data_IF_155512798602
#
_entry.id   IF_155512798602
#
_cell.length_a   1.000
_cell.length_b   1.000
_cell.length_c   1.000
_cell.angle_alpha   90.00
_cell.angle_beta   90.00
_cell.angle_gamma   90.00
#
_symmetry.space_group_name_H-M   'P 1'
#
loop_
_entity.id
_entity.type
_entity.pdbx_description
1 polymer ?
#
# COMPACT_ATOMS: atom_id res chain seq x y z
N UNK A 1 17.81 -4.15 -4.27
CA UNK A 1 16.52 -3.12 -4.43
C UNK A 1 16.14 -2.89 -5.74
N UNK A 2 15.10 -2.98 -6.05
CA UNK A 2 14.54 -2.57 -7.43
C UNK A 2 12.87 -1.56 -6.59
N UNK A 3 12.99 -0.37 -7.33
CA UNK A 3 12.37 1.22 -6.41
C UNK A 3 11.44 1.19 -7.85
N UNK A 4 10.00 1.59 -7.32
CA UNK A 4 8.98 1.80 -8.04
C UNK A 4 8.55 3.40 -7.24
N UNK A 5 7.71 3.67 -8.35
CA UNK A 5 7.00 5.25 -7.56
C UNK A 5 6.02 5.10 -7.50
N UNK A 6 4.99 5.77 -6.33
CA UNK A 6 3.56 5.85 -6.15
C UNK A 6 3.28 7.30 -5.97
N UNK A 7 2.91 8.25 -6.18
CA UNK A 7 2.41 9.75 -6.21
C UNK A 7 0.72 9.40 -5.55
N UNK A 8 1.23 9.64 -4.38
CA UNK A 8 -0.14 10.29 -3.44
C UNK A 8 -0.70 11.74 -3.85
N UNK A 9 -0.72 12.20 -4.98
CA UNK A 9 -1.36 13.63 -5.48
C UNK A 9 -2.15 13.21 -6.42
N UNK A 10 -3.63 13.38 -5.70
CA UNK A 10 -4.70 12.11 -6.79
C UNK A 10 -5.35 13.33 -7.47
N UNK A 11 -5.11 14.63 -7.74
CA UNK A 11 -5.52 15.41 -8.40
C UNK A 11 -5.04 15.91 -9.83
N UNK A 12 -3.51 15.43 -9.70
CA UNK A 12 -2.41 15.27 -10.97
C UNK A 12 -2.47 14.44 -12.09
N UNK A 13 -2.49 14.75 -13.06
CA UNK A 13 -2.69 13.25 -14.12
C UNK A 13 -1.30 12.74 -14.23
N UNK A 14 -1.36 11.13 -13.54
CA UNK A 14 -0.11 10.74 -13.56
C UNK A 14 0.46 10.62 -14.97
N UNK A 15 -0.24 10.85 -15.57
CA UNK A 15 0.08 10.13 -17.64
C UNK A 15 1.19 11.39 -17.75
N UNK A 16 1.05 12.47 -17.03
CA UNK A 16 2.03 13.60 -17.55
C UNK A 16 3.97 13.15 -17.84
N UNK A 17 3.82 12.45 -16.22
CA UNK A 17 5.02 11.77 -16.11
C UNK A 17 5.69 10.49 -16.09
N UNK A 18 4.52 9.45 -16.03
CA UNK A 18 4.75 7.68 -15.94
C UNK A 18 5.07 7.66 -17.25
N UNK A 19 5.52 7.60 -18.14
CA UNK A 19 6.19 7.46 -19.26
C UNK A 19 7.98 7.75 -19.22
N UNK A 20 8.12 8.57 -18.30
CA UNK A 20 9.77 9.21 -17.81
C UNK A 20 10.00 7.94 -16.55
N UNK A 21 9.16 7.64 -16.07
CA UNK A 21 9.97 6.74 -14.27
C UNK A 21 10.80 5.98 -15.01
N UNK A 22 10.72 5.23 -16.02
CA UNK A 22 11.81 4.37 -16.59
C UNK A 22 13.33 5.03 -16.79
N UNK A 23 13.42 6.28 -17.59
CA UNK A 23 14.15 6.94 -17.57
C UNK A 23 14.90 7.65 -16.46
N UNK A 24 13.85 8.09 -15.50
CA UNK A 24 14.66 8.85 -14.08
C UNK A 24 15.01 7.87 -13.21
N UNK A 25 15.01 6.49 -13.58
CA UNK A 25 15.81 5.23 -12.59
C UNK A 25 14.79 4.35 -11.86
N UNK A 26 13.55 4.73 -11.88
CA UNK A 26 12.46 3.62 -11.16
C UNK A 26 12.42 2.56 -12.24
N UNK A 27 11.80 1.43 -11.45
CA UNK A 27 12.02 0.22 -12.10
C UNK A 27 10.22 -0.23 -12.05
N UNK A 28 9.45 0.80 -11.27
CA UNK A 28 8.27 0.27 -11.37
C UNK A 28 7.33 0.96 -10.93
N UNK A 29 5.51 0.91 -11.12
CA UNK A 29 5.03 1.74 -10.77
C UNK A 29 3.82 1.45 -9.65
N UNK A 30 3.57 2.10 -8.43
CA UNK A 30 2.30 1.88 -8.08
C UNK A 30 1.12 2.98 -8.26
N UNK A 31 0.32 2.32 -9.24
CA UNK A 31 -0.94 3.53 -9.30
C UNK A 31 -2.23 3.13 -8.04
N UNK A 32 -2.21 4.68 -7.35
CA UNK A 32 -3.29 4.71 -6.45
C UNK A 32 -4.76 4.73 -7.16
N UNK A 33 -5.61 3.74 -7.07
CA UNK A 33 -7.14 4.30 -7.84
C UNK A 33 -7.92 4.60 -7.28
N UNK A 34 -7.33 5.66 -6.95
CA UNK A 34 -8.20 7.32 -7.00
C UNK A 34 -7.72 8.42 -7.12
N UNK A 35 -8.76 9.47 -7.71
CA UNK A 35 -8.77 10.69 -8.47
C UNK A 35 -8.34 10.76 -9.60
N UNK A 36 -7.82 11.62 -10.45
CA UNK A 36 -7.08 11.42 -11.72
C UNK A 36 -6.53 9.80 -12.13
N UNK A 37 -5.52 8.73 -10.90
CA UNK A 37 -5.54 7.57 -11.06
C UNK A 37 -6.44 6.80 -11.25
N UNK A 38 -7.68 7.07 -10.91
CA UNK A 38 -8.63 5.60 -10.84
C UNK A 38 -8.70 4.73 -12.40
N UNK A 39 -8.49 3.83 -11.93
CA UNK A 39 -8.53 2.31 -13.08
C UNK A 39 -9.67 1.94 -13.63
N UNK A 40 -10.80 2.10 -13.23
CA UNK A 40 -12.31 2.25 -14.39
C UNK A 40 -11.75 3.47 -15.44
N UNK A 41 -11.23 4.40 -14.98
CA UNK A 41 -11.21 5.60 -16.23
C UNK A 41 -10.03 5.65 -16.95
N UNK A 42 -9.07 4.66 -16.50
CA UNK A 42 -7.66 5.10 -17.40
C UNK A 42 -6.94 3.19 -17.65
N UNK A 43 -7.82 2.69 -17.96
CA UNK A 43 -7.13 1.29 -18.05
C UNK A 43 -6.58 1.32 -19.47
N UNK A 44 -6.80 2.23 -20.54
CA UNK A 44 -6.11 1.85 -21.96
C UNK A 44 -4.73 2.57 -22.02
N UNK A 45 -4.84 4.06 -21.10
CA UNK A 45 -4.11 4.91 -20.44
C UNK A 45 -2.36 3.82 -19.90
N UNK A 46 -3.08 3.29 -18.82
CA UNK A 46 -2.06 2.11 -18.16
C UNK A 46 -1.67 1.15 -18.95
N UNK A 47 -2.56 0.28 -19.82
CA UNK A 47 -2.11 -0.75 -20.45
C UNK A 47 -1.02 -0.30 -21.77
N UNK A 48 -1.37 1.37 -22.00
CA UNK A 48 -0.78 1.81 -23.15
C UNK A 48 1.22 2.10 -22.34
N UNK A 49 1.29 2.14 -21.00
CA UNK A 49 2.72 2.73 -20.40
C UNK A 49 3.30 0.90 -20.40
N UNK A 50 2.15 -0.23 -19.69
CA UNK A 50 2.86 -1.21 -19.64
C UNK A 50 3.43 -2.27 -20.74
N UNK A 51 2.74 -1.83 -21.91
CA UNK A 51 3.11 -2.60 -23.31
C UNK A 51 4.48 -1.69 -23.53
N UNK A 52 4.45 -0.44 -23.30
CA UNK A 52 5.97 0.59 -23.93
C UNK A 52 7.08 0.91 -22.96
N UNK A 53 6.74 0.12 -21.65
CA UNK A 53 7.57 0.34 -20.64
C UNK A 53 8.03 -0.80 -20.29
N UNK A 54 9.26 -1.26 -19.73
CA UNK A 54 9.49 -2.43 -18.84
C UNK A 54 9.18 -2.42 -17.33
N UNK A 55 8.52 -1.14 -17.20
CA UNK A 55 8.03 -0.88 -15.49
C UNK A 55 6.73 -1.73 -15.18
N UNK A 56 6.94 -2.78 -13.78
CA UNK A 56 6.49 -3.07 -12.98
C UNK A 56 5.49 -2.77 -12.68
N UNK A 57 4.32 -2.75 -12.38
CA UNK A 57 2.69 -2.20 -12.50
C UNK A 57 2.10 -3.09 -10.85
N UNK A 58 2.62 -2.26 -9.88
CA UNK A 58 1.39 -2.55 -8.73
C UNK A 58 0.21 -1.82 -8.57
N UNK A 59 -0.91 -1.89 -7.80
CA UNK A 59 -1.52 -1.09 -7.95
C UNK A 59 -2.23 -1.00 -6.33
N UNK A 60 -2.33 0.26 -5.50
CA UNK A 60 -2.89 0.71 -4.09
C UNK A 60 -4.50 0.60 -4.54
N UNK A 61 -5.15 -0.03 -4.07
CA UNK A 61 -6.37 -0.02 -3.89
C UNK A 61 -7.19 1.38 -3.88
N UNK A 62 -8.49 1.40 -3.74
CA UNK A 62 -9.25 3.12 -3.25
C UNK A 62 -9.79 2.55 -1.97
N UNK A 63 -9.08 3.50 -1.17
CA UNK A 63 -9.64 3.87 0.38
C UNK A 63 -10.21 5.11 0.80
N UNK A 64 -10.19 5.97 0.28
CA UNK A 64 -10.86 7.28 0.54
C UNK A 64 -12.57 6.72 0.68
N UNK A 65 -13.04 7.33 1.93
CA UNK A 65 -14.47 7.39 2.63
C UNK A 65 -15.10 5.78 1.94
N UNK A 66 -14.28 4.70 1.85
CA UNK A 66 -14.21 3.44 2.38
C UNK A 66 -13.78 2.43 3.55
N UNK A 67 -14.95 1.56 3.77
CA UNK A 67 -14.22 0.93 5.28
C UNK A 67 -14.91 -0.28 5.57
N UNK A 68 -14.20 -1.30 5.31
CA UNK A 68 -14.48 -2.65 5.28
C UNK A 68 -14.77 -3.60 6.75
N UNK A 69 -14.06 -2.55 7.86
CA UNK A 69 -14.63 -3.06 8.92
C UNK A 69 -15.93 -2.80 9.42
N UNK A 70 -16.57 -1.42 8.39
CA UNK A 70 -17.67 -0.90 8.76
C UNK A 70 -18.66 -1.83 9.03
N UNK A 71 -19.73 -1.45 10.42
CA UNK A 71 -20.89 -1.69 10.62
C UNK A 71 -22.42 -1.24 9.80
N UNK A 72 -22.21 -0.37 9.07
CA UNK A 72 -23.47 0.30 8.74
C UNK A 72 -23.02 -0.84 7.36
N UNK A 73 -24.24 -1.66 6.91
CA UNK A 73 -23.98 -2.80 6.02
C UNK A 73 -24.13 -1.97 4.32
N UNK A 74 -24.63 -0.88 4.33
CA UNK A 74 -24.88 -0.47 3.14
C UNK A 74 -22.62 0.13 2.66
N UNK A 75 -22.54 0.86 3.72
CA UNK A 75 -21.25 1.21 3.36
C UNK A 75 -20.08 0.02 3.51
N UNK A 76 -20.47 -0.92 4.19
CA UNK A 76 -18.86 -1.97 4.18
C UNK A 76 -19.47 -2.75 2.63
N UNK A 77 -20.58 -2.98 1.98
CA UNK A 77 -20.75 -3.67 0.54
C UNK A 77 -20.62 -2.45 -0.38
N UNK A 78 -20.31 -1.28 -0.46
CA UNK A 78 -19.91 -0.55 -1.39
C UNK A 78 -17.94 -0.52 -1.40
N UNK A 79 -17.71 -0.59 0.20
CA UNK A 79 -16.20 -0.88 -0.17
C UNK A 79 -16.07 -2.07 -0.11
N UNK A 80 -16.22 -3.26 -0.06
CA UNK A 80 -15.80 -4.28 -0.31
C UNK A 80 -16.06 -4.60 -1.99
N UNK A 81 -17.11 -3.57 -2.55
CA UNK A 81 -17.13 -3.92 -3.81
C UNK A 81 -16.73 -2.85 -4.50
N UNK A 82 -16.16 -1.84 -4.54
CA UNK A 82 -15.17 -1.16 -5.10
C UNK A 82 -13.82 -1.32 -5.11
N UNK A 83 -13.37 -2.34 -4.05
CA UNK A 83 -11.92 -2.73 -3.61
C UNK A 83 -12.00 -4.29 -4.63
N UNK A 84 -12.80 -4.80 -4.55
CA UNK A 84 -12.80 -6.32 -5.38
C UNK A 84 -12.54 -5.77 -7.25
N UNK A 85 -13.72 -4.65 -7.20
CA UNK A 85 -13.46 -4.24 -8.70
C UNK A 85 -12.10 -3.85 -9.07
N UNK A 86 -11.42 -2.89 -8.24
CA UNK A 86 -10.05 -2.39 -8.53
C UNK A 86 -9.14 -4.13 -8.31
N UNK A 87 -9.26 -4.86 -7.77
CA UNK A 87 -8.66 -6.09 -7.82
C UNK A 87 -9.14 -6.64 -8.77
N UNK A 88 -9.86 -7.14 -9.47
CA UNK A 88 -10.81 -7.63 -10.82
C UNK A 88 -9.90 -6.96 -11.84
N UNK A 89 -9.60 -5.16 -11.65
CA UNK A 89 -9.20 -4.51 -12.91
C UNK A 89 -7.65 -4.66 -12.75
N UNK A 90 -7.06 -4.34 -12.27
CA UNK A 90 -5.42 -4.98 -11.66
C UNK A 90 -5.21 -5.76 -12.56
N UNK A 91 -5.78 -6.97 -12.45
CA UNK A 91 -5.21 -8.42 -12.88
C UNK A 91 -4.88 -8.24 -14.04
N UNK A 92 -5.24 -7.18 -15.04
CA UNK A 92 -4.98 -7.00 -16.85
C UNK A 92 -3.46 -6.55 -17.05
N UNK A 93 -2.59 -5.83 -15.75
CA UNK A 93 -1.55 -5.00 -16.20
C UNK A 93 -0.65 -5.05 -14.88
N UNK A 94 -1.30 -5.48 -13.72
CA UNK A 94 -0.55 -5.40 -12.47
C UNK A 94 -0.01 -7.02 -11.50
N UNK A 95 0.56 -7.13 -11.22
CA UNK A 95 0.94 -8.43 -10.18
C UNK A 95 0.24 -8.24 -8.63
N UNK A 96 0.17 -6.96 -8.36
CA UNK A 96 -0.21 -6.85 -6.69
C UNK A 96 -1.03 -6.13 -6.48
N UNK A 97 -1.77 -6.14 -5.61
CA UNK A 97 -2.77 -4.83 -4.79
C UNK A 97 -2.58 -4.82 -3.46
N UNK A 98 -2.29 -3.56 -3.23
CA UNK A 98 -2.26 -3.26 -1.86
C UNK A 98 -3.76 -2.91 -1.16
N UNK A 99 -4.16 -3.09 0.13
CA UNK A 99 -5.24 -2.79 0.50
C UNK A 99 -4.83 -2.03 1.96
N UNK A 100 -5.76 -1.18 2.68
CA UNK A 100 -6.17 -0.49 3.87
C UNK A 100 -6.94 -1.98 4.40
N UNK A 101 -6.74 -1.86 5.87
CA UNK A 101 -7.65 -2.82 6.60
C UNK A 101 -8.44 -1.79 7.49
N UNK A 102 -9.28 -1.85 7.89
CA UNK A 102 -10.97 -0.75 8.07
C UNK A 102 -10.34 -0.08 9.35
N UNK A 103 -11.21 1.01 9.46
CA UNK A 103 -11.16 1.58 10.69
C UNK A 103 -12.23 1.15 11.52
N UNK A 104 -12.21 1.73 13.08
CA UNK A 104 -13.16 1.34 14.11
C UNK A 104 -13.76 3.02 13.82
N UNK A 105 -15.17 2.68 13.32
CA UNK A 105 -16.55 4.05 13.57
C UNK A 105 -16.62 3.79 15.17
N UNK A 106 -17.50 4.91 15.19
CA UNK A 106 -17.48 5.34 16.70
C UNK A 106 -19.21 4.59 17.26
N UNK A 107 -19.35 3.21 16.09
CA UNK A 107 -20.31 2.55 16.92
C UNK A 107 -19.30 1.25 16.51
N UNK A 108 -18.53 1.18 16.09
CA UNK A 108 -17.33 -0.19 15.32
C UNK A 108 -16.47 -0.38 17.01
N UNK A 109 -16.49 1.38 17.33
CA UNK A 109 -15.19 1.17 18.96
C UNK A 109 -16.24 0.59 20.21
N UNK A 110 -17.15 0.55 19.55
CA UNK A 110 -18.09 0.01 20.96
C UNK A 110 -18.62 -1.61 21.33
N UNK A 111 -18.46 -1.89 19.81
CA UNK A 111 -18.65 -3.28 19.34
C UNK A 111 -17.29 -3.88 18.48
N UNK A 112 -16.03 -3.50 18.91
CA UNK A 112 -14.59 -4.06 18.47
C UNK A 112 -14.63 -5.54 17.72
N UNK A 113 -14.90 -6.39 18.10
CA UNK A 113 -15.47 -7.98 17.59
C UNK A 113 -15.76 -7.59 16.62
N UNK A 114 -17.24 -6.96 16.54
CA UNK A 114 -17.90 -7.28 15.24
C UNK A 114 -17.01 -6.38 13.68
N UNK A 115 -16.59 -5.36 14.56
CA UNK A 115 -16.10 -4.18 13.26
C UNK A 115 -14.62 -5.52 12.84
N UNK A 116 -14.02 -6.09 13.74
CA UNK A 116 -12.96 -7.21 13.51
C UNK A 116 -13.23 -8.24 12.40
N UNK A 117 -14.83 -8.80 12.75
CA UNK A 117 -15.78 -10.19 11.80
C UNK A 117 -15.84 -9.91 10.65
N UNK A 118 -16.62 -8.16 10.38
CA UNK A 118 -16.49 -7.93 9.33
C UNK A 118 -15.32 -7.47 8.26
N UNK A 119 -14.13 -6.92 8.99
CA UNK A 119 -13.21 -6.97 8.09
C UNK A 119 -12.24 -8.27 7.92
N UNK A 120 -12.67 -9.09 8.68
CA UNK A 120 -12.28 -10.56 7.57
C UNK A 120 -13.17 -11.06 6.64
N UNK A 121 -14.33 -11.08 6.85
CA UNK A 121 -15.25 -11.37 5.86
C UNK A 121 -14.81 -10.58 4.99
N UNK A 122 -14.57 -9.20 4.75
CA UNK A 122 -14.41 -8.52 3.27
C UNK A 122 -12.87 -9.32 3.10
N UNK A 123 -11.73 -9.81 3.74
CA UNK A 123 -10.59 -9.96 3.48
C UNK A 123 -10.65 -11.47 2.93
N UNK A 124 -11.36 -12.34 3.10
CA UNK A 124 -12.04 -13.83 2.65
C UNK A 124 -12.42 -13.59 1.19
N UNK A 125 -13.43 -12.57 0.78
CA UNK A 125 -13.57 -11.98 -0.32
C UNK A 125 -12.41 -11.51 -1.06
N UNK A 126 -11.74 -10.78 -0.96
CA UNK A 126 -10.51 -10.41 -1.18
C UNK A 126 -9.53 -11.14 -2.00
N UNK A 127 -9.13 -12.63 -1.31
CA UNK A 127 -8.31 -13.60 -0.76
C UNK A 127 -8.81 -14.73 -1.62
N UNK A 128 -9.98 -14.87 -1.99
CA UNK A 128 -10.72 -15.22 -3.41
C UNK A 128 -10.72 -14.67 -4.48
N UNK A 129 -10.69 -13.39 -4.90
CA UNK A 129 -10.75 -12.71 -5.80
C UNK A 129 -9.28 -12.95 -6.20
N UNK A 130 -8.55 -12.94 -5.50
CA UNK A 130 -6.96 -12.69 -5.64
C UNK A 130 -6.27 -14.04 -6.35
N UNK A 131 -7.38 -15.15 -5.67
CA UNK A 131 -6.97 -16.44 -6.34
C UNK A 131 -7.19 -16.44 -7.95
N UNK A 132 -8.40 -15.99 -8.14
CA UNK A 132 -9.32 -16.30 -9.63
C UNK A 132 -8.90 -15.47 -10.37
N UNK A 133 -8.52 -14.49 -10.01
CA UNK A 133 -8.04 -12.87 -10.87
C UNK A 133 -6.42 -13.31 -11.29
N UNK A 134 -5.51 -14.24 -10.39
CA UNK A 134 -4.17 -14.27 -10.42
C UNK A 134 -3.28 -13.53 -9.92
N UNK A 135 -3.64 -12.16 -8.77
CA UNK A 135 -3.37 -11.39 -8.22
C UNK A 135 -2.63 -11.52 -6.89
N UNK A 136 -1.78 -10.62 -6.46
CA UNK A 136 -1.21 -10.81 -4.90
C UNK A 136 -1.94 -9.72 -4.19
N UNK A 137 -2.76 -9.56 -3.27
CA UNK A 137 -3.28 -8.77 -2.60
C UNK A 137 -2.65 -8.73 -0.92
N UNK A 138 -2.21 -7.53 -0.51
CA UNK A 138 -1.40 -7.04 0.58
C UNK A 138 -1.89 -6.63 1.40
N UNK A 139 -2.12 -6.91 2.75
CA UNK A 139 -2.75 -6.15 3.50
C UNK A 139 -1.40 -4.72 4.21
N UNK A 140 -1.67 -3.57 4.24
CA UNK A 140 -1.28 -2.58 4.80
C UNK A 140 -1.00 -2.14 6.23
N UNK A 141 0.12 -2.02 6.80
CA UNK A 141 -0.08 -1.64 8.02
C UNK A 141 -0.27 0.03 8.22
N UNK A 142 -1.08 0.46 9.40
CA UNK A 142 -1.72 1.69 9.40
C UNK A 142 -0.71 2.18 10.29
N UNK A 143 -0.98 3.82 9.65
CA UNK A 143 -0.13 5.44 10.97
C UNK A 143 -0.71 4.83 12.38
N UNK A 144 -0.37 5.59 13.28
CA UNK A 144 -0.62 5.98 14.34
C UNK A 144 -1.91 6.76 14.94
N UNK A 145 -2.54 6.13 14.25
CA UNK A 145 -4.63 7.24 13.95
C UNK A 145 -5.16 6.61 15.06
N UNK A 146 -6.00 7.20 15.59
CA UNK A 146 -6.91 6.55 16.66
C UNK A 146 -7.81 5.90 15.45
N UNK A 147 -7.79 4.92 16.12
CA UNK A 147 -9.63 3.82 15.78
C UNK A 147 -9.13 3.27 14.35
N UNK A 148 -7.74 3.29 13.72
CA UNK A 148 -7.36 2.43 12.28
C UNK A 148 -7.42 0.97 13.11
N UNK A 149 -7.49 0.26 12.42
CA UNK A 149 -7.04 -1.39 12.29
C UNK A 149 -5.65 -1.52 11.77
N UNK A 150 -5.17 -2.31 12.30
CA UNK A 150 -4.12 -3.08 11.31
C UNK A 150 -2.10 -2.03 11.78
N UNK A 151 -2.22 -1.57 12.76
CA UNK A 151 -1.07 -0.87 13.10
C UNK A 151 -0.04 -1.60 14.10
N UNK A 152 -0.14 -3.00 14.14
CA UNK A 152 1.16 -3.69 15.07
C UNK A 152 0.61 -5.27 14.19
N UNK A 153 1.64 -5.87 13.79
CA UNK A 153 2.11 -6.82 12.67
C UNK A 153 1.28 -7.84 13.52
N UNK A 154 1.18 -8.23 14.88
CA UNK A 154 -0.06 -9.32 15.53
C UNK A 154 -1.39 -8.94 15.14
N UNK A 155 -2.13 -7.68 14.78
CA UNK A 155 -3.28 -7.46 14.42
C UNK A 155 -3.29 -7.76 12.72
N UNK A 156 -2.58 -7.82 11.74
CA UNK A 156 -1.82 -8.01 10.57
C UNK A 156 -1.93 -9.44 10.21
N UNK A 157 -1.74 -10.47 11.24
CA UNK A 157 -1.46 -11.38 11.37
C UNK A 157 -2.79 -12.03 11.57
N UNK A 158 -3.18 -11.45 12.31
CA UNK A 158 -4.90 -11.83 13.15
C UNK A 158 -5.50 -11.71 12.58
N UNK A 159 -5.53 -10.91 11.33
CA UNK A 159 -6.33 -10.67 10.25
C UNK A 159 -6.11 -11.97 8.92
N UNK A 160 -5.36 -12.18 8.70
CA UNK A 160 -4.61 -13.14 7.81
C UNK A 160 -5.09 -14.36 7.99
N UNK A 161 -5.06 -14.94 9.31
CA UNK A 161 -4.72 -15.88 9.44
C UNK A 161 -5.93 -16.23 9.65
N UNK A 162 -7.31 -15.32 10.26
CA UNK A 162 -8.75 -15.92 10.39
C UNK A 162 -9.32 -15.58 8.80
N UNK A 163 -9.13 -14.87 7.75
CA UNK A 163 -9.14 -15.17 6.70
C UNK A 163 -8.49 -15.80 5.40
N UNK A 164 -7.43 -15.02 4.71
CA UNK A 164 -7.15 -15.68 3.44
C UNK A 164 -5.53 -15.82 3.95
N UNK A 165 -4.75 -17.10 4.20
CA UNK A 165 -3.48 -16.99 3.95
C UNK A 165 -2.75 -16.93 2.64
N UNK A 166 -3.13 -16.01 1.54
CA UNK A 166 -2.70 -15.79 0.28
C UNK A 166 -2.43 -14.19 0.62
N UNK A 167 -3.28 -13.70 1.22
CA UNK A 167 -2.83 -12.21 1.59
C UNK A 167 -1.47 -12.30 2.12
N UNK A 168 -0.91 -11.31 1.79
CA UNK A 168 0.40 -11.24 2.35
C UNK A 168 -0.02 -9.76 3.15
N UNK A 169 1.63 -9.19 3.40
CA UNK A 169 1.57 -7.94 4.29
C UNK A 169 2.52 -6.96 3.14
N UNK A 170 1.80 -5.94 3.29
CA UNK A 170 2.83 -4.62 3.13
C UNK A 170 3.39 -4.11 4.19
N UNK A 171 4.46 -3.81 4.44
CA UNK A 171 5.14 -2.84 5.10
C UNK A 171 5.50 -1.49 4.97
N UNK A 172 4.42 -0.77 5.14
CA UNK A 172 5.19 0.73 5.21
C UNK A 172 5.91 1.34 6.49
N UNK A 173 7.31 1.49 5.90
CA UNK A 173 8.18 1.68 7.16
C UNK A 173 7.72 3.24 8.01
N UNK A 174 7.04 4.36 7.18
CA UNK A 174 6.52 5.59 8.01
C UNK A 174 5.52 4.97 8.90
N UNK A 175 4.91 4.54 8.46
CA UNK A 175 3.50 4.04 9.59
C UNK A 175 4.03 2.95 10.74
N UNK A 176 5.25 2.23 10.40
CA UNK A 176 5.82 1.26 11.21
C UNK A 176 6.31 2.13 12.01
N UNK A 177 7.58 3.38 11.82
CA UNK A 177 7.93 4.34 12.39
C UNK A 177 7.45 5.05 13.51
N UNK A 178 5.92 5.52 13.21
CA UNK A 178 4.91 6.37 13.77
C UNK A 178 4.11 5.92 15.44
N UNK A 179 3.95 3.74 15.07
CA UNK A 179 3.64 2.91 15.87
C UNK A 179 4.59 2.36 16.28
N UNK A 180 6.15 2.43 16.47
CA UNK A 180 7.20 2.13 16.89
C UNK A 180 6.97 0.47 16.70
N UNK A 181 6.79 0.20 15.81
CA UNK A 181 6.24 -1.49 15.54
C UNK A 181 7.83 -1.98 14.63
N UNK A 182 8.32 -0.89 13.97
CA UNK A 182 9.29 -0.93 12.91
C UNK A 182 10.11 -2.66 12.87
N UNK A 183 10.56 -2.71 14.60
CA UNK A 183 11.82 -3.61 14.88
C UNK A 183 10.66 -5.42 14.71
N UNK A 184 9.33 -5.42 15.06
CA UNK A 184 8.58 -6.45 15.04
C UNK A 184 8.51 -6.74 13.47
N UNK A 185 7.97 -6.04 12.33
CA UNK A 185 8.34 -6.29 11.16
C UNK A 185 9.70 -6.94 10.60
N UNK A 186 10.74 -6.44 11.03
CA UNK A 186 12.26 -6.54 10.57
C UNK A 186 12.32 -7.71 11.13
N UNK A 187 12.30 -8.30 12.04
CA UNK A 187 12.34 -9.82 12.66
C UNK A 187 11.61 -11.03 11.81
N UNK A 188 10.14 -10.59 11.23
CA UNK A 188 9.57 -11.50 10.50
C UNK A 188 9.30 -11.10 9.11
N UNK A 189 10.58 -10.57 7.92
CA UNK A 189 10.56 -10.91 6.76
C UNK A 189 10.27 -11.69 5.65
N UNK A 190 9.96 -13.06 6.21
CA UNK A 190 9.44 -14.01 5.21
C UNK A 190 7.55 -13.19 5.28
N UNK A 191 7.20 -12.74 5.90
CA UNK A 191 5.86 -12.61 5.91
C UNK A 191 5.92 -10.94 5.06
N UNK A 192 6.38 -10.23 4.89
CA UNK A 192 6.34 -9.09 3.91
C UNK A 192 6.66 -9.15 2.54
N UNK A 193 5.76 -8.56 1.53
CA UNK A 193 5.56 -9.33 0.33
C UNK A 193 5.78 -7.87 -0.10
N UNK A 194 5.27 -6.34 0.30
CA UNK A 194 5.14 -5.60 -0.05
C UNK A 194 6.02 -4.07 0.58
N UNK A 195 6.83 -3.36 0.16
CA UNK A 195 6.78 -2.46 1.37
C UNK A 195 7.17 -1.14 0.61
N UNK A 196 6.38 0.05 1.02
CA UNK A 196 6.61 1.57 1.31
C UNK A 196 7.15 1.87 1.68
N UNK A 197 8.26 3.51 0.76
CA UNK A 197 9.07 3.56 1.59
C UNK A 197 8.72 5.40 1.56
N UNK A 198 9.16 6.03 2.60
CA UNK A 198 9.01 7.77 2.92
C UNK A 198 9.65 8.15 4.63
N UNK A 199 10.05 9.18 4.41
CA UNK A 199 10.16 9.76 5.97
C UNK A 199 9.08 10.21 6.40
N UNK A 200 8.98 10.96 7.85
CA UNK A 200 8.66 11.46 8.92
C UNK A 200 9.57 11.74 9.67
N UNK A 201 8.76 12.85 10.61
CA UNK A 201 9.19 13.35 11.91
C UNK A 201 8.94 13.01 13.16
N UNK A 202 8.34 11.80 13.04
CA UNK A 202 7.89 10.86 14.20
C UNK A 202 6.98 11.29 14.68
N UNK A 203 5.72 12.22 14.34
CA UNK A 203 4.21 13.10 14.99
C UNK A 203 3.08 12.89 13.95
N UNK A 204 3.18 12.87 12.80
CA UNK A 204 2.16 12.95 11.34
C UNK A 204 3.44 11.96 10.46
N UNK A 205 2.06 11.19 9.70
CA UNK A 205 2.48 10.61 8.37
C UNK A 205 2.60 11.91 7.17
N UNK A 206 4.05 11.79 7.02
CA UNK A 206 4.63 13.30 6.43
C UNK A 206 4.34 12.88 4.75
N UNK A 207 5.51 11.60 4.75
CA UNK A 207 5.16 11.25 3.75
C UNK A 207 6.54 12.23 2.78
N UNK A 208 7.56 12.33 3.98
CA UNK A 208 8.46 13.52 3.60
C UNK A 208 9.36 12.68 2.36
N UNK A 209 10.47 13.46 1.50
CA UNK A 209 11.49 12.46 1.39
C UNK A 209 12.79 11.85 1.84
N UNK A 210 12.73 10.52 1.33
CA UNK A 210 13.89 9.45 2.15
C UNK A 210 14.90 10.63 2.73
N UNK A 211 15.30 10.26 3.75
CA UNK A 211 16.50 11.18 4.28
C UNK A 211 16.41 12.46 4.55
N UNK A 212 15.05 12.39 4.74
CA UNK A 212 14.67 14.14 5.21
C UNK A 212 13.83 14.19 6.40
N UNK A 213 13.48 13.15 6.88
CA UNK A 213 12.93 13.18 8.52
C UNK A 213 13.98 12.31 9.61
N UNK A 214 13.43 11.66 9.99
CA UNK A 214 14.22 11.39 11.45
C UNK A 214 14.27 9.52 11.21
N UNK A 215 13.77 9.15 9.94
CA UNK A 215 14.22 7.23 9.81
C UNK A 215 15.64 7.33 9.98
N UNK A 216 16.24 6.66 10.43
CA UNK A 216 17.84 6.02 10.47
C UNK A 216 17.84 5.01 9.09
N UNK A 217 17.95 5.94 8.09
CA UNK A 217 17.96 5.28 7.12
C UNK A 217 18.85 4.11 6.54
N UNK A 218 19.82 4.92 7.13
CA UNK A 218 21.54 4.30 7.44
C UNK A 218 21.61 2.62 7.95
N UNK A 219 20.77 2.66 8.66
CA UNK A 219 20.92 1.66 9.69
C UNK A 219 19.99 0.33 9.53
N UNK A 220 18.60 1.30 8.84
CA UNK A 220 17.53 0.25 8.03
C UNK A 220 17.52 -0.03 6.94
N UNK A 221 18.56 0.43 5.97
CA UNK A 221 18.59 0.29 4.54
C UNK A 221 18.86 -1.67 4.65
N UNK A 222 20.08 -2.01 5.25
CA UNK A 222 20.63 -3.39 5.47
C UNK A 222 19.61 -4.16 5.55
N UNK A 223 18.99 -4.20 6.74
CA UNK A 223 17.74 -5.10 6.78
C UNK A 223 16.47 -4.98 5.61
N UNK A 224 16.44 -4.16 5.28
CA UNK A 224 15.32 -3.57 4.01
C UNK A 224 15.75 -4.71 2.76
N UNK A 225 17.04 -4.62 2.60
CA UNK A 225 17.77 -5.28 1.40
C UNK A 225 17.52 -7.10 1.80
N UNK A 226 17.24 -7.54 2.95
CA UNK A 226 17.01 -9.28 3.08
C UNK A 226 15.63 -9.51 3.02
N UNK A 227 15.15 -8.31 2.71
CA UNK A 227 13.15 -8.46 2.83
C UNK A 227 13.32 -8.96 0.89
N UNK A 228 12.43 -10.29 0.72
CA UNK A 228 12.63 -10.10 -1.00
C UNK A 228 10.71 -9.64 -0.81
N UNK A 229 10.55 -8.65 -1.36
CA UNK A 229 9.44 -7.94 -1.69
C UNK A 229 9.65 -6.48 -2.49
N UNK A 230 8.54 -6.25 -3.12
CA UNK A 230 8.54 -4.91 -4.01
C UNK A 230 8.64 -3.62 -3.12
N UNK A 231 9.29 -2.72 -3.70
CA UNK A 231 9.58 -1.58 -2.52
C UNK A 231 8.99 -0.65 -3.56
N UNK A 232 8.33 0.39 -2.69
CA UNK A 232 7.76 1.44 -3.81
C UNK A 232 8.15 2.82 -2.80
N UNK A 233 8.69 4.09 -3.10
CA UNK A 233 9.04 4.93 -3.09
C UNK A 233 7.93 5.45 -2.94
N UNK A 234 6.93 6.30 -1.66
CA UNK A 234 5.46 7.01 -2.44
C UNK A 234 5.98 8.76 -1.74
N UNK A 235 5.40 9.42 -2.51
CA UNK A 235 5.75 10.80 -2.40
C UNK A 235 4.49 11.89 -2.66
N UNK A 236 4.51 12.79 -2.46
CA UNK A 236 3.11 13.75 -2.87
C UNK A 236 3.64 14.36 -4.32
N UNK A 237 5.02 14.37 -5.08
CA UNK A 237 5.24 14.36 -6.29
C UNK A 237 6.59 14.24 -6.72
N UNK A 238 6.09 14.03 -8.00
CA UNK A 238 7.17 12.97 -9.20
C UNK A 238 8.34 13.83 -8.65
N UNK A 239 8.57 15.01 -7.97
CA UNK A 239 9.89 16.17 -7.67
C UNK A 239 10.38 15.11 -6.36
N UNK A 240 9.69 15.17 -5.48
CA UNK A 240 10.06 14.24 -4.37
C UNK A 240 10.74 12.75 -4.17
N UNK A 241 9.77 12.43 -4.84
CA UNK A 241 10.16 10.76 -5.52
C UNK A 241 11.60 11.07 -6.14
N UNK A 242 11.85 11.79 -7.03
CA UNK A 242 13.21 11.87 -7.46
C UNK A 242 14.22 11.85 -6.71
N UNK A 243 13.89 12.90 -5.55
CA UNK A 243 14.88 13.13 -4.48
C UNK A 243 14.86 12.26 -3.55
N UNK A 244 13.83 11.44 -3.02
CA UNK A 244 13.99 10.28 -2.49
C UNK A 244 14.96 9.05 -3.00
N UNK A 245 14.72 8.98 -4.36
CA UNK A 245 15.73 8.35 -5.33
C UNK A 245 17.12 8.44 -5.24
N UNK A 246 17.78 9.89 -5.30
CA UNK A 246 18.77 10.32 -5.38
C UNK A 246 19.54 9.88 -3.70
N UNK A 247 18.45 10.30 -2.79
CA UNK A 247 19.36 10.82 -1.32
C UNK A 247 19.14 8.42 -0.68
N UNK A 248 18.87 7.64 -1.32
CA UNK A 248 18.79 6.34 -1.30
C UNK A 248 20.58 6.02 -2.26
N UNK A 249 20.50 6.57 -3.18
CA UNK A 249 21.60 5.96 -4.21
C UNK A 249 22.80 6.69 -2.78
N UNK A 250 22.61 7.08 -2.40
CA UNK A 250 23.50 8.14 -1.44
C UNK A 250 23.70 7.52 -0.31
N UNK A 251 22.99 6.99 0.51
CA UNK A 251 22.75 6.11 1.56
C UNK A 251 23.98 4.80 1.41
N UNK A 252 24.59 4.92 2.14
CA UNK A 252 26.18 3.46 1.76
C UNK A 252 26.35 3.91 3.73
#
# INVERSE_FOLDING_TARGET
>A
MKLSFSSLSLTQDPFEWAFELEKIGFQGWEIVSEGKQKLNENIPRIEAIASSTNLEITVHAPFSDLNIASLNQLIWEVSVKEISSCIKQASNFASTVVIHPGILSPLGAQLPDKAWEHNITALKIFGKHAREYGVKVVLENMPNIEQMLGQRLEELLGLIENSDQNIGIALDVGHAYLTKTLESYLNNPEKIAHVHLHDNLGKKDDHLPIGTGRIKWRELLPKLNEINAKFVIESKSIAEGMKSLENLKGIK
#
